data_IF_496265710677
#
_entry.id   IF_496265710677
#
_cell.length_a   1.000
_cell.length_b   1.000
_cell.length_c   1.000
_cell.angle_alpha   90.00
_cell.angle_beta   90.00
_cell.angle_gamma   90.00
#
_symmetry.space_group_name_H-M   'P 1'
#
loop_
_entity.id
_entity.type
_entity.pdbx_description
1 polymer ?
#
# COMPACT_ATOMS: atom_id res chain seq x y z
N UNK A 1 -14.15 -17.44 -0.62
CA UNK A 1 -12.86 -18.52 -0.03
C UNK A 1 -11.83 -17.09 -0.31
N UNK A 2 -11.02 -16.50 -1.11
CA UNK A 2 -10.02 -15.77 -0.92
C UNK A 2 -10.34 -14.69 0.28
N UNK A 3 -11.79 -14.19 0.56
CA UNK A 3 -11.50 -12.94 1.69
C UNK A 3 -11.84 -13.58 3.03
N UNK A 4 -12.00 -15.04 3.44
CA UNK A 4 -11.30 -15.20 5.10
C UNK A 4 -10.65 -15.50 4.78
N UNK A 5 -9.66 -15.73 4.04
CA UNK A 5 -8.36 -15.96 4.24
C UNK A 5 -7.61 -14.71 3.92
N UNK A 6 -7.83 -13.86 3.23
CA UNK A 6 -7.21 -12.24 3.34
C UNK A 6 -7.94 -12.10 5.17
N UNK A 7 -8.84 -11.75 5.54
CA UNK A 7 -9.35 -11.52 6.94
C UNK A 7 -8.12 -12.07 7.73
N UNK A 8 -7.56 -13.91 7.92
CA UNK A 8 -7.22 -13.96 8.51
C UNK A 8 -5.68 -13.61 8.31
N UNK A 9 -5.50 -13.52 7.50
CA UNK A 9 -3.89 -12.92 7.27
C UNK A 9 -3.83 -11.51 7.63
N UNK A 10 -4.81 -10.35 7.28
CA UNK A 10 -5.31 -8.90 7.97
C UNK A 10 -5.53 -8.52 9.30
N UNK A 11 -6.00 -9.69 10.09
CA UNK A 11 -6.07 -9.20 11.32
C UNK A 11 -5.66 -8.59 12.03
N UNK A 12 -6.29 -7.81 12.63
CA UNK A 12 -5.28 -6.32 13.37
C UNK A 12 -4.62 -5.46 12.96
N UNK A 13 -4.72 -5.50 11.47
CA UNK A 13 -4.52 -3.98 10.22
C UNK A 13 -5.48 -3.71 9.88
N UNK A 14 -5.59 -2.41 9.20
CA UNK A 14 -6.65 -1.53 8.67
C UNK A 14 -7.18 -2.20 7.48
N UNK A 15 -6.14 -3.21 6.28
CA UNK A 15 -6.46 -4.25 5.56
C UNK A 15 -7.62 -4.95 5.48
N UNK A 16 -7.87 -5.12 7.16
CA UNK A 16 -8.84 -6.51 7.22
C UNK A 16 -10.28 -5.50 6.81
N UNK A 17 -10.22 -4.35 7.18
CA UNK A 17 -11.54 -3.89 7.02
C UNK A 17 -11.40 -2.76 5.66
N UNK A 18 -10.52 -2.57 4.91
CA UNK A 18 -10.03 -1.82 3.91
C UNK A 18 -9.22 -2.43 3.12
N UNK A 19 -9.41 -2.92 1.63
CA UNK A 19 -9.44 -3.66 1.14
C UNK A 19 -8.56 -2.71 -0.35
N UNK A 20 -7.74 -2.57 -0.51
CA UNK A 20 -7.56 -1.48 -1.38
C UNK A 20 -7.84 -1.30 -2.99
N UNK A 21 -8.51 -2.51 -3.60
CA UNK A 21 -9.55 -2.59 -4.95
C UNK A 21 -10.76 -1.69 -4.15
N UNK A 22 -11.12 -1.38 -2.98
CA UNK A 22 -12.29 -0.88 -2.45
C UNK A 22 -13.45 -1.17 -2.74
N UNK A 23 -14.77 -0.76 -2.78
CA UNK A 23 -16.02 -0.86 -3.15
C UNK A 23 -16.13 -1.19 -4.36
N UNK A 24 -17.11 -1.71 -5.33
CA UNK A 24 -17.56 -1.66 -6.32
C UNK A 24 -18.73 -0.23 -6.67
N UNK A 25 -19.40 -0.03 -5.45
CA UNK A 25 -20.37 1.22 -5.21
C UNK A 25 -19.60 2.31 -5.47
N UNK A 26 -18.41 2.21 -4.81
CA UNK A 26 -17.70 3.82 -4.43
C UNK A 26 -17.16 4.23 -5.66
N UNK A 27 -16.33 2.90 -6.60
CA UNK A 27 -15.63 2.81 -7.94
C UNK A 27 -16.56 3.51 -9.03
N UNK A 28 -17.66 3.37 -8.76
CA UNK A 28 -19.03 3.41 -9.93
C UNK A 28 -19.52 4.57 -9.95
N UNK A 29 -19.04 5.36 -8.43
CA UNK A 29 -20.14 6.60 -8.17
C UNK A 29 -19.17 7.61 -8.08
N UNK A 30 -17.92 7.51 -7.77
CA UNK A 30 -16.71 8.50 -7.26
C UNK A 30 -16.92 9.86 -7.99
N UNK A 31 -16.64 10.98 -7.25
CA UNK A 31 -16.71 12.21 -8.43
C UNK A 31 -15.48 12.19 -8.55
N UNK A 32 -15.02 13.01 -9.84
CA UNK A 32 -13.80 13.44 -10.13
C UNK A 32 -12.83 14.35 -9.35
N UNK A 33 -14.03 14.82 -8.69
CA UNK A 33 -13.45 16.28 -7.42
C UNK A 33 -12.93 15.16 -6.58
N UNK A 34 -13.57 14.40 -5.74
CA UNK A 34 -13.04 13.52 -4.89
C UNK A 34 -11.66 12.87 -5.51
N UNK A 35 -11.70 12.28 -6.43
CA UNK A 35 -10.30 11.77 -6.86
C UNK A 35 -9.22 12.41 -7.49
N UNK A 36 -9.58 14.21 -7.48
CA UNK A 36 -8.58 15.28 -7.16
C UNK A 36 -7.97 15.62 -6.35
N UNK A 37 -9.20 15.49 -5.20
CA UNK A 37 -8.59 15.63 -3.76
C UNK A 37 -8.07 14.99 -3.38
N UNK A 38 -8.27 13.80 -3.44
CA UNK A 38 -7.38 12.37 -3.01
C UNK A 38 -5.68 12.40 -3.81
N UNK A 39 -5.66 12.60 -4.68
CA UNK A 39 -4.72 12.59 -5.03
C UNK A 39 -3.98 14.00 -4.39
N UNK A 40 -4.20 15.24 -4.40
CA UNK A 40 -3.15 16.32 -4.19
C UNK A 40 -3.25 16.08 -2.34
N UNK A 41 -4.11 15.48 -2.02
CA UNK A 41 -4.29 15.32 -0.41
C UNK A 41 -2.60 14.33 0.01
N UNK A 42 -2.63 13.24 -0.79
CA UNK A 42 -1.42 12.10 -0.67
C UNK A 42 -0.26 12.13 -1.25
N UNK A 43 -0.43 12.49 -2.90
CA UNK A 43 1.01 12.27 -3.51
C UNK A 43 1.40 13.76 -3.57
N UNK A 44 1.96 14.13 -2.52
CA UNK A 44 3.02 15.14 -2.08
C UNK A 44 4.55 14.88 -1.99
N UNK A 45 5.42 15.58 -2.76
CA UNK A 45 6.99 14.72 -2.86
C UNK A 45 7.72 14.61 -1.14
N UNK A 46 6.96 15.25 -0.08
CA UNK A 46 7.05 14.92 1.28
C UNK A 46 6.68 13.78 1.82
N UNK A 47 5.67 13.07 0.90
CA UNK A 47 5.41 11.14 1.03
C UNK A 47 6.00 10.89 0.02
N UNK A 48 6.76 10.84 -0.58
CA UNK A 48 7.27 9.87 -1.65
C UNK A 48 8.30 9.64 -0.93
N UNK A 49 9.15 8.06 -1.57
CA UNK A 49 10.95 8.17 -1.65
C UNK A 49 10.77 7.85 -2.95
N UNK A 50 12.38 8.04 -3.00
CA UNK A 50 12.41 7.36 -4.81
C UNK A 50 13.76 5.93 -4.31
N UNK A 51 13.34 5.18 -4.59
CA UNK A 51 13.95 3.93 -4.57
C UNK A 51 15.20 3.61 -5.95
N UNK A 52 15.98 3.88 -5.86
CA UNK A 52 16.97 3.01 -7.19
C UNK A 52 17.87 2.38 -6.68
N UNK A 53 17.90 1.09 -7.41
CA UNK A 53 18.46 -0.64 -7.08
C UNK A 53 18.91 -0.66 -8.43
N UNK A 54 19.97 -1.38 -8.16
CA UNK A 54 21.16 -1.63 -9.48
C UNK A 54 22.70 -1.85 -8.75
N UNK A 55 23.19 -2.67 -9.96
CA UNK A 55 24.81 -1.94 -10.03
C UNK A 55 25.23 -1.27 -10.57
N UNK A 56 25.78 -0.18 -9.48
CA UNK A 56 25.79 1.21 -10.04
C UNK A 56 27.99 1.43 -9.42
N UNK A 57 28.14 1.46 -10.69
CA UNK A 57 29.70 1.76 -10.69
C UNK A 57 29.95 3.12 -9.83
N UNK A 58 29.02 3.96 -9.99
CA UNK A 58 29.08 5.42 -9.22
C UNK A 58 27.64 5.60 -8.72
N UNK A 59 27.33 6.17 -7.51
CA UNK A 59 26.33 6.47 -7.13
C UNK A 59 26.05 7.76 -7.11
N UNK A 60 27.17 8.45 -7.04
CA UNK A 60 26.81 9.82 -6.76
C UNK A 60 26.67 10.01 -8.17
N UNK A 61 26.51 9.25 -9.45
CA UNK A 61 25.68 10.11 -10.96
C UNK A 61 24.49 9.66 -10.63
N UNK A 62 24.02 8.77 -9.93
CA UNK A 62 22.67 8.06 -9.76
C UNK A 62 21.81 9.41 -9.18
N UNK A 63 22.70 9.78 -7.72
CA UNK A 63 21.80 10.60 -7.09
C UNK A 63 22.38 12.32 -7.60
N UNK A 64 22.81 12.41 -8.53
CA UNK A 64 22.94 13.72 -9.45
C UNK A 64 21.39 14.15 -10.26
N UNK A 65 21.45 12.82 -11.07
CA UNK A 65 20.49 12.31 -11.67
C UNK A 65 19.09 12.86 -11.24
N UNK A 66 18.91 12.20 -10.08
CA UNK A 66 17.55 12.62 -8.83
C UNK A 66 17.47 13.95 -8.97
N UNK A 67 18.51 14.64 -8.44
CA UNK A 67 18.95 15.86 -7.70
C UNK A 67 18.12 16.67 -9.10
N UNK A 68 18.70 16.76 -10.56
CA UNK A 68 18.60 17.11 -11.79
C UNK A 68 17.32 17.54 -12.02
N UNK A 69 16.32 15.93 -11.65
CA UNK A 69 14.69 15.66 -12.20
C UNK A 69 13.48 16.31 -11.19
N UNK A 70 14.43 16.17 -9.50
CA UNK A 70 13.32 16.46 -8.39
C UNK A 70 13.55 17.49 -7.93
N UNK A 71 14.44 18.47 -8.18
CA UNK A 71 14.93 19.17 -6.96
C UNK A 71 14.07 20.27 -7.15
N UNK A 72 13.76 20.68 -8.30
CA UNK A 72 12.84 21.95 -8.33
C UNK A 72 11.04 21.82 -8.58
N UNK A 73 11.25 20.30 -8.14
CA UNK A 73 9.85 20.28 -8.58
C UNK A 73 9.35 20.59 -6.70
N UNK A 74 7.99 21.02 -6.98
CA UNK A 74 7.32 21.57 -5.40
C UNK A 74 5.83 20.95 -5.27
N UNK A 75 5.48 20.80 -4.10
CA UNK A 75 4.16 20.16 -3.68
C UNK A 75 3.34 20.82 -3.94
N UNK A 76 2.23 20.33 -4.22
CA UNK A 76 0.84 21.56 -4.72
C UNK A 76 1.16 21.78 -3.32
N UNK A 77 0.17 23.52 -3.56
CA UNK A 77 -0.33 24.29 -2.40
C UNK A 77 -1.32 23.55 -2.16
N UNK A 78 -1.95 22.93 -1.39
CA UNK A 78 -3.09 22.74 -0.66
C UNK A 78 -2.99 23.33 0.44
N UNK A 79 -4.26 23.56 0.88
CA UNK A 79 -4.91 24.38 1.93
C UNK A 79 -4.48 23.34 3.62
N UNK A 80 -4.31 24.02 4.28
CA UNK A 80 -3.82 23.09 5.43
C UNK A 80 -2.70 22.75 6.02
N UNK A 81 -2.35 22.10 7.20
CA UNK A 81 -0.84 21.88 7.63
C UNK A 81 -0.84 20.00 6.72
N UNK A 82 0.57 20.08 6.56
CA UNK A 82 0.96 18.86 6.54
C UNK A 82 0.17 17.80 7.34
N UNK A 83 -0.70 16.65 6.69
CA UNK A 83 -1.04 15.47 7.86
C UNK A 83 -0.12 14.76 7.88
N UNK A 84 0.19 14.48 9.08
CA UNK A 84 1.41 13.56 9.28
C UNK A 84 0.54 11.93 8.97
N UNK A 85 1.51 10.87 8.49
CA UNK A 85 1.43 9.48 8.20
C UNK A 85 0.74 8.91 9.67
N UNK A 86 -0.39 8.89 9.87
CA UNK A 86 -1.00 7.90 11.12
C UNK A 86 0.15 6.37 11.14
N UNK A 87 0.69 6.47 12.24
CA UNK A 87 1.17 5.11 13.07
C UNK A 87 -0.10 4.42 12.88
N UNK A 88 0.10 3.04 12.10
CA UNK A 88 -0.94 2.05 12.35
C UNK A 88 -0.03 0.50 12.47
N UNK A 89 0.06 0.45 14.01
CA UNK A 89 0.80 -0.50 14.75
C UNK A 89 -0.40 -2.01 14.16
N UNK A 90 0.21 -3.34 13.48
CA UNK A 90 -0.61 -4.37 13.68
C UNK A 90 -0.07 -5.03 14.88
N UNK A 91 -0.99 -5.57 16.09
CA UNK A 91 -0.58 -6.31 17.00
C UNK A 91 -0.21 -7.44 16.41
N UNK A 92 1.04 -8.19 17.31
CA UNK A 92 1.33 -9.45 16.80
C UNK A 92 0.34 -10.80 17.70
N UNK A 93 0.54 -11.82 17.37
CA UNK A 93 -0.20 -13.13 18.10
C UNK A 93 0.79 -13.72 18.07
N UNK A 94 0.32 -14.62 19.31
CA UNK A 94 1.09 -15.81 20.04
C UNK A 94 0.55 -16.89 19.12
N UNK A 95 -0.08 -17.31 18.94
CA UNK A 95 -1.39 -18.80 18.00
C UNK A 95 -0.54 -18.77 16.67
N UNK A 96 -0.27 -19.83 15.91
CA UNK A 96 -0.32 -19.73 15.03
C UNK A 96 -1.28 -19.79 14.21
N UNK A 97 -1.82 -19.01 13.06
CA UNK A 97 -2.71 -18.91 12.18
C UNK A 97 -2.77 -19.81 10.65
N UNK A 98 -4.02 -20.75 10.33
CA UNK A 98 -4.02 -21.94 9.17
C UNK A 98 -5.06 -20.79 8.32
N UNK A 99 -4.96 -21.63 7.33
CA UNK A 99 -6.20 -21.91 6.41
C UNK A 99 -5.81 -22.77 5.25
N UNK A 100 -6.39 -23.61 4.89
CA UNK A 100 -6.54 -24.92 4.55
C UNK A 100 -7.52 -24.19 2.52
N UNK A 101 -7.05 -24.72 2.00
CA UNK A 101 -7.73 -25.01 0.59
C UNK A 101 -7.62 -26.84 -0.19
N UNK A 102 -8.07 -26.76 -0.32
CA UNK A 102 -8.87 -28.19 -0.57
C UNK A 102 -9.47 -28.24 -2.24
N UNK A 103 -8.78 -28.26 -3.54
CA UNK A 103 -9.55 -28.28 -4.56
C UNK A 103 -9.70 -29.91 -4.95
N UNK A 104 -11.40 -30.07 -5.27
CA UNK A 104 -11.71 -31.44 -5.45
C UNK A 104 -10.90 -32.12 -6.89
N UNK A 105 -11.46 -30.89 -7.99
CA UNK A 105 -10.69 -31.26 -9.17
C UNK A 105 -9.38 -31.81 -9.80
N UNK A 106 -8.57 -30.81 -8.51
CA UNK A 106 -6.94 -30.62 -9.23
C UNK A 106 -6.35 -32.41 -8.02
N UNK A 107 -7.60 -32.29 -7.20
CA UNK A 107 -6.59 -33.33 -5.82
C UNK A 107 -5.49 -32.93 -4.97
N UNK A 108 -5.35 -31.47 -4.89
CA UNK A 108 -4.40 -30.88 -4.23
C UNK A 108 -4.68 -30.24 -2.88
N UNK A 109 -4.04 -29.96 -2.08
CA UNK A 109 -3.93 -29.28 -0.65
C UNK A 109 -3.36 -28.18 -0.65
N UNK A 110 -3.69 -27.16 -0.38
CA UNK A 110 -2.77 -25.84 0.04
C UNK A 110 -2.65 -25.47 0.97
N UNK A 111 -2.01 -25.46 1.87
CA UNK A 111 -1.88 -25.11 3.36
C UNK A 111 -1.00 -23.82 3.41
N UNK A 112 -1.86 -22.71 4.19
CA UNK A 112 -0.74 -21.36 4.40
C UNK A 112 -0.82 -21.21 5.99
N UNK A 113 0.40 -21.38 6.80
CA UNK A 113 0.82 -21.20 8.36
C UNK A 113 1.78 -19.71 8.42
N UNK A 114 0.67 -18.80 9.44
CA UNK A 114 0.82 -17.57 9.72
C UNK A 114 1.88 -18.07 11.14
N UNK A 115 3.16 -17.97 11.34
CA UNK A 115 3.68 -18.21 12.50
C UNK A 115 3.79 -16.86 12.97
#
# INVERSE_FOLDING_TARGET
>A
MQEAHWLLMMKGSQYADRQPIGLESVVSNVSAKTVQEFYQRWCRLNHMAIVAVGDFPDTNAVVNLIKTHFEHKRSPVTEGPPREIPLLPVPPHEEPRFSCFAEAEAGGVSMCVLP
#
